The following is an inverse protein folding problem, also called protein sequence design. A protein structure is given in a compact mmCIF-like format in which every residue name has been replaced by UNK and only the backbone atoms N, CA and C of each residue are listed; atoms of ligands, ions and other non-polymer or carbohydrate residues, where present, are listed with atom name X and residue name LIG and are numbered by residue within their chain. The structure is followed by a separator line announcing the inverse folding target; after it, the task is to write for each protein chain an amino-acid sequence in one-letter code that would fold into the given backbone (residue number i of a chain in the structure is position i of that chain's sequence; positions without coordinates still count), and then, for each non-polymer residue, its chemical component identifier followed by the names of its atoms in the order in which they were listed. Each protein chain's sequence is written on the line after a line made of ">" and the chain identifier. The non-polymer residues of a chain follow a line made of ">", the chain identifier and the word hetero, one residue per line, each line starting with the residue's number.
data_IF_775001557368
#
_entry.id   IF_775001557368
#
_cell.length_a   1.000
_cell.length_b   1.000
_cell.length_c   1.000
_cell.angle_alpha   90.00
_cell.angle_beta   90.00
_cell.angle_gamma   90.00
#
_symmetry.space_group_name_H-M   'P 1'
#
loop_
_entity.id
_entity.type
_entity.pdbx_description
1 polymer ?
#
# COMPACT_ATOMS: atom_id res chain seq x y z
N UNK A 1 41.09 -18.23 -1.94
CA UNK A 1 39.86 -17.51 -2.94
C UNK A 1 39.17 -16.39 -2.57
N UNK A 2 38.66 -15.20 -3.63
CA UNK A 2 38.77 -14.16 -3.64
C UNK A 2 37.62 -13.86 -2.24
N UNK A 3 37.91 -13.46 -1.52
CA UNK A 3 36.95 -12.44 0.12
C UNK A 3 35.99 -11.59 -1.23
N UNK A 4 34.49 -11.69 -0.09
CA UNK A 4 33.32 -11.20 -0.66
C UNK A 4 33.52 -9.86 -0.65
N UNK A 5 33.80 -8.66 -1.28
CA UNK A 5 33.55 -7.30 -1.35
C UNK A 5 32.04 -7.07 -1.38
N UNK A 6 31.27 -7.06 -0.33
CA UNK A 6 30.42 -6.48 0.29
C UNK A 6 30.58 -4.85 -0.05
N UNK A 7 29.91 -4.78 -1.40
CA UNK A 7 29.52 -3.10 -1.91
C UNK A 7 28.50 -2.57 -0.90
N UNK A 8 28.47 -2.30 0.40
CA UNK A 8 27.96 -1.55 1.11
C UNK A 8 29.04 -0.27 0.96
N UNK A 9 27.88 0.39 -0.18
CA UNK A 9 27.48 1.90 0.01
C UNK A 9 27.32 2.63 1.76
N UNK A 10 28.47 2.97 2.00
CA UNK A 10 27.77 3.72 3.62
C UNK A 10 27.56 4.65 3.35
N UNK A 11 26.25 5.01 4.04
CA UNK A 11 25.45 6.03 4.55
C UNK A 11 25.77 7.52 3.65
N UNK A 12 26.92 8.44 4.14
CA UNK A 12 27.76 9.52 3.30
C UNK A 12 28.01 9.19 1.97
N UNK A 13 28.32 8.19 1.74
CA UNK A 13 28.70 8.10 -0.12
C UNK A 13 26.78 7.97 -0.53
N UNK A 14 26.24 7.33 -0.20
CA UNK A 14 24.57 7.42 -0.34
C UNK A 14 24.03 8.95 -0.18
N UNK A 15 24.19 9.34 0.57
CA UNK A 15 23.92 10.80 0.73
C UNK A 15 24.81 11.90 0.22
N UNK A 16 26.01 11.79 -0.52
CA UNK A 16 26.40 12.81 -1.44
C UNK A 16 26.23 12.45 -2.70
N UNK A 17 25.74 10.76 -2.67
CA UNK A 17 25.24 10.84 -4.55
C UNK A 17 24.06 11.26 -4.49
N UNK A 18 23.14 11.33 -3.97
CA UNK A 18 21.72 11.75 -3.30
C UNK A 18 22.10 13.84 -3.89
N UNK A 19 22.58 14.13 -3.19
CA UNK A 19 23.26 15.58 -3.18
C UNK A 19 23.55 15.69 -4.63
N UNK A 20 24.84 15.05 -5.26
CA UNK A 20 25.31 14.88 -6.45
C UNK A 20 23.96 15.21 -7.68
N UNK A 21 23.09 14.12 -7.21
CA UNK A 21 21.96 13.30 -8.57
C UNK A 21 20.96 14.94 -8.64
N UNK A 22 20.82 15.72 -7.14
CA UNK A 22 19.70 17.18 -6.54
C UNK A 22 20.35 18.35 -7.39
N UNK A 23 21.78 18.07 -7.27
CA UNK A 23 23.25 19.19 -7.76
C UNK A 23 22.90 19.04 -9.24
N UNK A 24 22.94 18.14 -10.15
CA UNK A 24 22.62 17.86 -11.17
C UNK A 24 21.75 17.91 -11.88
N UNK A 25 20.18 17.96 -11.21
CA UNK A 25 19.40 17.70 -11.48
C UNK A 25 19.08 19.59 -11.54
N UNK A 26 19.73 20.23 -11.22
CA UNK A 26 19.21 22.00 -11.12
C UNK A 26 20.08 22.24 -12.55
N UNK A 27 21.11 21.76 -13.36
CA UNK A 27 21.65 21.83 -14.65
C UNK A 27 21.11 21.46 -15.57
N UNK A 28 20.51 20.18 -15.36
CA UNK A 28 20.27 19.70 -16.65
C UNK A 28 19.36 20.25 -17.18
N UNK A 29 19.22 20.46 -18.54
CA UNK A 29 17.76 21.33 -19.92
C UNK A 29 16.67 20.43 -19.13
N UNK A 30 15.37 20.90 -19.16
CA UNK A 30 14.21 20.70 -18.51
C UNK A 30 14.26 19.19 -19.14
N UNK A 31 13.84 18.07 -17.95
CA UNK A 31 14.26 17.06 -18.03
C UNK A 31 12.50 16.73 -18.67
N UNK A 32 12.58 15.73 -19.67
CA UNK A 32 11.96 15.28 -20.35
C UNK A 32 10.93 14.60 -19.70
N UNK A 33 9.72 14.99 -19.70
CA UNK A 33 8.79 14.64 -18.38
C UNK A 33 8.89 13.40 -17.61
N UNK A 34 8.99 11.98 -19.17
CA UNK A 34 9.37 10.88 -18.99
C UNK A 34 10.35 10.43 -18.48
N UNK A 35 12.05 11.10 -17.90
CA UNK A 35 12.90 10.73 -17.44
C UNK A 35 13.04 11.33 -15.98
N UNK A 36 11.55 12.64 -15.32
CA UNK A 36 11.82 12.70 -14.69
C UNK A 36 10.41 11.57 -13.97
N UNK A 37 9.50 10.88 -14.51
CA UNK A 37 9.08 9.75 -13.76
C UNK A 37 9.68 8.68 -14.00
N UNK A 38 10.55 8.14 -14.40
CA UNK A 38 11.67 7.40 -14.49
C UNK A 38 12.32 7.46 -12.76
N UNK A 39 13.30 8.71 -13.05
CA UNK A 39 13.88 9.45 -11.00
C UNK A 39 12.59 9.23 -10.68
N UNK A 40 11.46 9.28 -10.14
CA UNK A 40 10.86 9.51 -9.13
C UNK A 40 10.33 8.25 -8.54
N UNK A 41 10.36 6.61 -10.13
CA UNK A 41 9.74 5.34 -9.61
C UNK A 41 11.34 4.51 -9.01
N UNK A 42 13.11 5.40 -9.62
CA UNK A 42 13.76 4.61 -8.82
C UNK A 42 13.99 5.56 -7.56
N UNK A 43 13.44 6.53 -6.73
CA UNK A 43 13.51 6.71 -5.81
C UNK A 43 12.96 6.43 -4.76
N UNK A 44 11.23 6.03 -5.30
CA UNK A 44 10.35 5.29 -4.60
C UNK A 44 10.87 3.80 -4.08
N UNK A 45 11.42 3.46 -5.06
CA UNK A 45 11.84 1.81 -5.01
C UNK A 45 13.11 1.77 -3.69
N UNK A 46 14.10 2.70 -3.61
CA UNK A 46 15.09 2.67 -3.08
C UNK A 46 14.57 3.85 -1.51
N UNK A 47 13.47 4.24 -0.69
CA UNK A 47 12.79 4.76 -0.01
C UNK A 47 13.68 4.21 1.30
N UNK A 48 13.24 2.85 1.04
CA UNK A 48 13.84 1.79 2.78
C UNK A 48 15.48 1.60 2.50
N UNK A 49 16.07 2.09 1.74
CA UNK A 49 17.45 2.20 2.02
C UNK A 49 17.98 3.38 2.71
N UNK A 50 17.02 4.60 3.10
CA UNK A 50 17.28 5.73 3.40
C UNK A 50 17.43 5.74 5.16
N UNK A 51 17.41 6.26 6.03
CA UNK A 51 17.69 6.14 7.38
C UNK A 51 16.10 6.10 7.52
N UNK A 52 15.77 4.90 8.66
CA UNK A 52 14.34 4.79 9.48
C UNK A 52 13.56 6.24 9.78
N UNK A 53 14.26 7.21 10.22
CA UNK A 53 14.41 8.22 10.82
C UNK A 53 13.52 9.16 9.72
N UNK A 54 13.77 9.34 8.36
CA UNK A 54 13.55 10.27 7.47
C UNK A 54 12.79 9.42 6.39
N UNK A 55 12.43 8.17 6.52
CA UNK A 55 11.42 7.18 5.91
C UNK A 55 10.17 8.19 5.02
N UNK A 56 8.87 8.22 6.12
CA UNK A 56 8.39 8.91 6.03
C UNK A 56 8.22 10.13 5.36
N UNK A 57 9.32 11.11 5.52
CA UNK A 57 9.66 12.54 5.17
C UNK A 57 9.62 12.14 3.73
N UNK A 58 10.69 11.39 3.00
CA UNK A 58 10.85 10.95 2.26
C UNK A 58 10.26 11.17 1.27
N UNK A 59 9.16 9.54 1.44
CA UNK A 59 7.94 9.13 1.15
C UNK A 59 6.95 10.40 0.88
N UNK A 60 6.51 10.70 1.40
CA UNK A 60 5.40 12.14 2.05
C UNK A 60 6.22 13.72 0.73
N UNK A 61 7.67 13.43 0.43
CA UNK A 61 8.28 14.24 -0.18
C UNK A 61 8.28 13.73 -1.99
N UNK A 62 8.52 12.65 -2.13
CA UNK A 62 8.35 11.66 -3.45
C UNK A 62 6.81 11.55 -3.69
N UNK A 63 6.12 11.71 -3.23
CA UNK A 63 4.56 11.62 -2.77
C UNK A 63 4.46 12.85 -3.52
N UNK A 64 4.51 13.84 -2.86
CA UNK A 64 4.45 15.28 -3.37
C UNK A 64 4.82 15.85 -4.99
N UNK A 65 5.82 15.30 -5.09
CA UNK A 65 6.83 15.23 -6.31
C UNK A 65 6.22 14.76 -7.62
N UNK A 66 5.44 13.45 -7.51
CA UNK A 66 4.91 12.55 -8.19
C UNK A 66 3.14 13.74 -8.51
N UNK A 67 2.44 13.88 -7.45
CA UNK A 67 1.46 14.31 -7.46
C UNK A 67 1.28 15.98 -8.23
N UNK A 68 2.49 16.69 -8.23
CA UNK A 68 2.30 17.92 -8.57
C UNK A 68 3.43 18.13 -9.83
N UNK A 69 4.29 17.72 -9.87
CA UNK A 69 5.36 17.66 -11.05
C UNK A 69 4.88 17.03 -12.37
N UNK A 70 5.04 15.67 -11.95
CA UNK A 70 4.43 14.86 -13.10
C UNK A 70 2.65 14.65 -13.64
N UNK A 71 3.11 15.20 -15.26
CA UNK A 71 1.82 14.57 -15.69
C UNK A 71 0.88 13.15 -15.39
N UNK A 72 0.00 13.60 -15.09
CA UNK A 72 -1.39 12.56 -14.85
C UNK A 72 -1.02 10.74 -15.72
N UNK A 73 -0.84 11.13 -16.74
CA UNK A 73 -0.08 10.02 -17.69
C UNK A 73 1.17 9.21 -17.17
N UNK A 74 2.02 10.23 -16.49
CA UNK A 74 3.29 9.57 -16.39
C UNK A 74 2.93 9.23 -14.55
N UNK A 75 1.52 9.48 -14.13
CA UNK A 75 2.06 9.16 -12.09
C UNK A 75 1.63 7.99 -11.71
N UNK A 76 1.42 6.74 -13.00
CA UNK A 76 0.95 5.42 -12.81
C UNK A 76 1.81 4.95 -12.25
N UNK A 77 2.63 4.71 -12.46
CA UNK A 77 4.84 4.04 -12.34
C UNK A 77 4.69 4.19 -11.11
N UNK A 78 5.50 5.69 -10.95
CA UNK A 78 5.75 6.47 -9.62
C UNK A 78 4.99 5.87 -8.31
N UNK A 79 3.64 6.11 -8.77
CA UNK A 79 2.23 5.51 -7.88
C UNK A 79 2.77 4.38 -7.15
N UNK A 80 2.81 3.11 -8.19
CA UNK A 80 2.51 1.71 -7.93
C UNK A 80 3.96 1.35 -7.02
N UNK A 81 5.02 1.93 -7.79
CA UNK A 81 6.46 1.91 -6.80
C UNK A 81 6.35 2.30 -5.55
N UNK A 82 5.51 3.62 -4.81
CA UNK A 82 5.29 4.15 -3.74
C UNK A 82 4.08 3.30 -3.11
N UNK A 83 3.10 2.89 -3.80
CA UNK A 83 2.07 1.93 -2.96
C UNK A 83 2.63 0.34 -2.62
N UNK A 84 4.08 0.06 -3.06
CA UNK A 84 4.42 -1.20 -2.77
C UNK A 84 5.61 -1.10 -1.93
N UNK A 85 6.25 0.42 -1.44
CA UNK A 85 7.32 0.46 -0.78
C UNK A 85 6.51 1.10 0.79
N UNK A 86 5.18 1.34 0.49
CA UNK A 86 4.34 1.59 1.90
C UNK A 86 4.38 0.46 2.55
N UNK A 87 4.93 -0.43 2.49
CA UNK A 87 4.73 -2.15 3.26
C UNK A 87 6.01 -1.90 4.06
N UNK A 88 7.43 -0.58 3.84
CA UNK A 88 8.40 -1.05 4.77
C UNK A 88 8.13 0.12 6.08
N UNK A 89 7.07 0.93 5.87
CA UNK A 89 6.61 2.13 6.89
C UNK A 89 5.51 1.95 7.64
N UNK A 90 6.14 2.57 9.49
CA UNK A 90 5.99 2.21 10.41
C UNK A 90 4.42 2.19 10.41
N UNK A 91 3.66 1.38 11.44
CA UNK A 91 2.16 1.02 11.49
C UNK A 91 1.59 2.32 11.47
N UNK A 92 1.88 3.34 12.50
CA UNK A 92 1.35 4.74 12.89
C UNK A 92 0.79 5.29 11.65
N UNK A 93 1.60 5.44 10.29
CA UNK A 93 1.42 6.20 9.23
C UNK A 93 0.94 5.55 7.96
N UNK A 94 0.21 4.62 8.45
CA UNK A 94 -0.21 3.85 7.02
C UNK A 94 -2.02 4.56 6.73
N UNK A 95 -2.63 4.78 7.81
CA UNK A 95 -4.14 5.78 7.50
C UNK A 95 -3.97 6.36 6.86
N UNK A 96 -3.46 8.07 7.32
CA UNK A 96 -3.29 8.75 6.24
C UNK A 96 -2.55 8.48 5.02
N UNK A 97 -1.35 7.98 4.68
CA UNK A 97 -0.89 7.79 3.45
C UNK A 97 -1.78 7.18 2.43
N UNK A 98 -1.90 6.00 3.09
CA UNK A 98 -3.29 5.10 2.34
C UNK A 98 -4.11 5.72 1.89
N UNK A 99 -5.09 7.38 2.86
CA UNK A 99 -5.83 7.91 2.13
C UNK A 99 -5.06 8.60 1.17
N UNK A 100 -4.29 8.96 1.18
CA UNK A 100 -3.24 10.21 0.51
C UNK A 100 -3.46 9.19 -0.90
N UNK A 101 -2.81 7.89 -1.10
CA UNK A 101 -2.35 7.46 -1.95
C UNK A 101 -3.83 7.03 -2.85
N UNK A 102 -4.81 6.85 -2.13
CA UNK A 102 -6.26 6.27 -2.51
C UNK A 102 -6.70 7.49 -3.44
N UNK A 103 -6.40 8.90 -2.83
CA UNK A 103 -6.88 10.11 -3.52
C UNK A 103 -5.89 10.63 -4.91
N UNK A 104 -4.42 10.22 -4.38
CA UNK A 104 -3.66 10.48 -5.70
C UNK A 104 -4.01 9.05 -7.14
N UNK A 105 -4.36 7.95 -6.99
CA UNK A 105 -4.48 7.11 -7.93
C UNK A 105 -6.09 7.52 -8.62
N UNK A 106 -6.67 7.73 -7.76
CA UNK A 106 -8.64 7.91 -7.93
C UNK A 106 -8.63 9.53 -8.72
N UNK A 107 -7.55 10.04 -8.87
CA UNK A 107 -7.53 11.62 -9.85
C UNK A 107 -6.91 10.96 -11.46
N UNK A 108 -5.89 9.59 -11.49
CA UNK A 108 -5.54 9.18 -12.78
C UNK A 108 -6.39 8.94 -13.64
N UNK A 109 -6.10 9.60 -14.68
CA UNK A 109 -7.11 8.59 -16.08
C UNK A 109 -6.87 7.41 -16.39
N UNK A 110 -7.92 7.20 -16.48
CA UNK A 110 -8.55 5.44 -16.50
C UNK A 110 -7.87 4.79 -16.70
N UNK A 111 -7.64 4.93 -17.84
CA UNK A 111 -6.14 3.99 -18.58
C UNK A 111 -5.10 3.99 -17.51
N UNK A 112 -4.57 4.57 -16.59
CA UNK A 112 -3.56 4.60 -15.83
C UNK A 112 -4.44 4.20 -14.54
N UNK A 113 -5.36 4.30 -13.84
CA UNK A 113 -5.65 3.89 -13.14
C UNK A 113 -5.51 1.93 -12.26
N UNK A 114 -5.38 1.35 -13.37
CA UNK A 114 -5.80 0.03 -13.51
C UNK A 114 -4.35 -0.77 -12.43
N UNK A 115 -3.00 -0.58 -12.70
CA UNK A 115 -2.24 -0.59 -11.68
C UNK A 115 -1.86 -0.47 -10.48
N UNK A 116 -1.71 0.92 -10.60
CA UNK A 116 -1.73 1.46 -9.17
C UNK A 116 -3.16 1.03 -8.06
N UNK A 117 -4.54 0.69 -8.74
CA UNK A 117 -5.45 0.17 -7.82
C UNK A 117 -4.93 -1.04 -7.59
N UNK A 118 -4.58 -1.76 -8.48
CA UNK A 118 -4.18 -3.23 -8.29
C UNK A 118 -3.30 -3.20 -6.82
N UNK A 119 -2.20 -2.44 -7.07
CA UNK A 119 -1.03 -2.53 -6.25
C UNK A 119 -1.67 -2.46 -4.50
N UNK A 120 -2.41 -1.21 -4.47
CA UNK A 120 -3.31 -1.06 -3.21
C UNK A 120 -4.26 -2.04 -2.92
N UNK A 121 -4.84 -2.44 -3.70
CA UNK A 121 -5.74 -3.89 -3.18
C UNK A 121 -4.76 -5.09 -3.03
N UNK A 122 -3.73 -4.91 -3.55
CA UNK A 122 -2.78 -6.08 -3.04
C UNK A 122 -1.83 -5.91 -1.60
N UNK A 123 -2.14 -4.60 -1.29
CA UNK A 123 -1.47 -4.09 -0.08
C UNK A 123 -2.71 -4.36 1.08
N UNK A 124 -3.65 -4.39 0.80
CA UNK A 124 -4.87 -4.04 1.47
C UNK A 124 -5.30 -5.94 1.26
N UNK A 125 -4.85 -6.42 1.26
CA UNK A 125 -4.94 -8.34 1.25
C UNK A 125 -3.63 -8.36 2.01
N UNK A 126 -2.32 -7.99 1.85
CA UNK A 126 -1.44 -8.24 2.80
C UNK A 126 -1.45 -7.41 4.28
N UNK A 127 -2.10 -6.01 4.56
CA UNK A 127 -2.41 -5.66 5.85
C UNK A 127 -3.83 -6.95 6.51
N UNK A 128 -4.48 -7.27 5.35
CA UNK A 128 -5.58 -7.98 6.35
C UNK A 128 -5.15 -9.38 6.73
N UNK A 129 -3.95 -10.03 6.00
CA UNK A 129 -3.09 -11.13 6.51
C UNK A 129 -2.37 -11.01 7.37
N UNK A 130 -2.00 -9.28 7.69
CA UNK A 130 -0.99 -9.23 8.86
C UNK A 130 -1.69 -8.80 10.54
N UNK A 131 -3.15 -8.78 9.71
CA UNK A 131 -3.86 -8.35 11.49
C UNK A 131 -3.91 -9.99 12.35
N UNK A 132 -3.93 -9.15 13.32
CA UNK A 132 -3.11 -9.70 14.71
C UNK A 132 -3.83 -8.87 15.90
N UNK A 133 -5.23 -9.49 16.24
CA UNK A 133 -5.70 -8.68 17.31
C UNK A 133 -5.03 -9.44 18.94
N UNK A 134 -5.19 -8.63 19.99
CA UNK A 134 -4.63 -8.91 21.12
C UNK A 134 -5.28 -9.78 22.04
N UNK A 135 -5.39 -10.66 22.91
CA UNK A 135 -5.78 -12.16 23.39
C UNK A 135 -6.57 -10.93 24.51
N UNK A 136 -6.55 -9.79 24.84
CA UNK A 136 -7.12 -9.11 26.13
C UNK A 136 -7.85 -7.70 25.52
N UNK A 137 -7.57 -7.71 24.60
CA UNK A 137 -8.38 -6.42 24.30
C UNK A 137 -9.76 -6.46 22.73
N UNK A 138 -11.19 -6.08 23.37
CA UNK A 138 -11.73 -6.18 22.52
C UNK A 138 -12.20 -5.68 21.35
N UNK A 139 -11.16 -4.47 20.91
CA UNK A 139 -10.73 -3.86 19.88
C UNK A 139 -10.26 -4.40 18.64
N UNK A 140 -11.78 -4.86 18.12
CA UNK A 140 -11.58 -5.05 16.27
C UNK A 140 -11.19 -3.75 15.67
N UNK A 141 -11.09 -2.83 15.68
CA UNK A 141 -10.85 -1.68 14.95
C UNK A 141 -9.86 -1.83 13.44
N UNK A 142 -8.38 -2.78 14.06
CA UNK A 142 -7.00 -2.94 12.98
C UNK A 142 -8.63 -3.35 11.96
N UNK A 143 -8.99 -4.39 12.21
CA UNK A 143 -9.83 -5.35 10.94
C UNK A 143 -11.11 -4.35 10.30
N UNK A 144 -11.62 -3.45 11.06
CA UNK A 144 -12.86 -2.57 10.88
C UNK A 144 -12.31 -1.30 9.58
N UNK A 145 -10.92 -1.70 10.23
CA UNK A 145 -10.39 0.14 8.67
C UNK A 145 -10.07 -0.81 7.58
N UNK A 146 -9.19 -1.87 7.86
CA UNK A 146 -9.11 -2.54 6.29
C UNK A 146 -10.14 -2.72 5.47
N UNK A 147 -11.35 -3.66 6.37
CA UNK A 147 -12.70 -3.54 5.79
C UNK A 147 -12.84 -2.78 5.56
N UNK A 148 -13.51 -1.35 5.54
CA UNK A 148 -13.73 -0.13 5.62
C UNK A 148 -13.18 -0.02 4.33
N UNK A 149 -11.76 0.33 4.27
CA UNK A 149 -10.94 0.67 3.08
C UNK A 149 -11.29 -0.18 1.77
N UNK A 150 -11.72 -1.53 1.75
CA UNK A 150 -11.92 -2.06 1.11
C UNK A 150 -13.42 -2.17 0.36
N UNK A 151 -13.90 -1.85 1.50
CA UNK A 151 -15.51 -1.31 1.11
C UNK A 151 -15.78 -0.48 0.53
N UNK A 152 -15.32 0.61 0.60
CA UNK A 152 -15.98 2.07 0.30
C UNK A 152 -14.40 2.42 -0.80
N UNK A 153 -13.17 2.24 -0.88
CA UNK A 153 -12.61 2.97 -1.61
C UNK A 153 -12.07 2.07 -2.85
N UNK A 154 -12.05 0.45 -2.68
CA UNK A 154 -11.67 -0.11 -3.55
C UNK A 154 -12.75 -0.09 -4.66
N UNK A 155 -12.72 -0.01 -5.76
CA UNK A 155 -13.59 -0.40 -6.86
C UNK A 155 -13.98 -2.23 -6.94
N UNK A 156 -14.78 -2.57 -7.17
CA UNK A 156 -15.45 -3.90 -7.06
C UNK A 156 -15.19 -5.27 -7.75
N UNK A 157 -14.41 -4.58 -8.71
CA UNK A 157 -13.66 -6.09 -9.44
C UNK A 157 -12.07 -5.85 -8.43
N UNK A 158 -11.55 -5.65 -7.73
CA UNK A 158 -10.45 -5.76 -6.72
C UNK A 158 -10.37 -5.60 -5.97
N UNK A 159 -11.93 -6.12 -5.23
CA UNK A 159 -12.57 -6.41 -3.68
C UNK A 159 -12.00 -7.65 -3.45
N UNK A 160 -12.18 -8.60 -4.51
CA UNK A 160 -12.23 -9.88 -4.18
C UNK A 160 -10.92 -11.12 -3.14
N UNK A 161 -9.65 -10.45 -4.18
CA UNK A 161 -8.50 -10.61 -3.07
C UNK A 161 -8.42 -10.50 -1.44
N UNK A 162 -8.73 -9.13 -1.24
CA UNK A 162 -8.33 -8.60 -0.02
C UNK A 162 -9.17 -9.43 1.08
N UNK A 163 -10.90 -9.33 0.38
CA UNK A 163 -11.87 -9.69 0.83
C UNK A 163 -11.77 -10.68 1.79
N UNK A 164 -11.49 -12.05 0.96
CA UNK A 164 -11.30 -13.41 0.99
C UNK A 164 -9.81 -13.85 1.97
N UNK A 165 -8.90 -12.92 1.65
CA UNK A 165 -7.66 -12.67 3.02
C UNK A 165 -8.16 -12.43 4.53
N UNK A 166 -9.14 -11.47 4.10
CA UNK A 166 -9.46 -11.02 5.30
C UNK A 166 -10.48 -11.20 6.20
N UNK A 167 -11.68 -11.87 5.34
CA UNK A 167 -12.44 -13.40 6.00
C UNK A 167 -11.48 -14.72 6.64
N UNK A 168 -10.37 -15.11 5.60
CA UNK A 168 -9.61 -15.94 6.10
C UNK A 168 -8.87 -15.62 7.37
N UNK A 169 -8.63 -14.78 7.80
CA UNK A 169 -7.63 -14.48 9.18
C UNK A 169 -8.36 -14.17 9.95
N UNK A 170 -10.15 -13.95 10.16
CA UNK A 170 -10.73 -14.38 11.24
C UNK A 170 -10.52 -15.47 11.97
N UNK A 171 -10.62 -16.85 11.38
CA UNK A 171 -10.18 -18.05 11.98
C UNK A 171 -8.70 -18.20 12.64
N UNK A 172 -8.02 -17.27 12.26
CA UNK A 172 -7.08 -17.37 13.18
C UNK A 172 -6.77 -16.20 14.28
N UNK A 173 -7.56 -15.31 14.44
CA UNK A 173 -7.90 -14.60 15.22
C UNK A 173 -8.12 -15.65 16.98
N UNK A 174 -7.77 -14.86 18.27
CA UNK A 174 -8.42 -15.33 19.05
C UNK A 174 -10.06 -15.73 19.17
N UNK A 175 -10.34 -16.60 19.86
CA UNK A 175 -11.81 -16.65 20.05
C UNK A 175 -13.09 -15.97 20.34
N UNK A 176 -12.46 -14.91 21.64
CA UNK A 176 -13.57 -14.16 22.07
C UNK A 176 -13.70 -12.64 20.96
N UNK A 177 -12.87 -13.14 19.84
CA UNK A 177 -12.90 -12.15 18.51
C UNK A 177 -14.09 -12.34 17.74
N UNK A 178 -14.14 -13.61 17.48
CA UNK A 178 -14.72 -14.53 16.39
C UNK A 178 -16.14 -13.75 15.87
N UNK A 179 -17.03 -13.99 16.87
CA UNK A 179 -18.43 -13.53 16.92
C UNK A 179 -18.67 -12.15 16.16
N UNK A 180 -17.83 -11.50 17.20
CA UNK A 180 -17.68 -9.77 16.52
C UNK A 180 -17.41 -9.45 14.98
N UNK A 181 -16.02 -10.07 14.80
CA UNK A 181 -15.45 -10.35 13.50
C UNK A 181 -16.34 -10.59 12.12
N UNK A 182 -16.82 -11.57 12.47
CA UNK A 182 -18.25 -12.02 11.80
C UNK A 182 -19.14 -11.19 11.38
N UNK A 183 -19.63 -10.64 12.73
CA UNK A 183 -21.09 -9.52 12.68
C UNK A 183 -20.52 -8.68 12.10
N UNK A 184 -19.49 -7.92 11.79
CA UNK A 184 -19.12 -7.15 11.18
C UNK A 184 -18.62 -7.32 9.66
N UNK A 185 -18.60 -8.26 9.38
CA UNK A 185 -18.13 -8.70 7.69
C UNK A 185 -19.79 -9.23 7.33
N UNK A 186 -20.49 -9.84 7.81
CA UNK A 186 -21.56 -10.41 7.32
C UNK A 186 -22.29 -8.79 7.00
N UNK A 187 -22.37 -7.92 8.03
CA UNK A 187 -22.89 -6.50 8.30
C UNK A 187 -22.43 -5.43 7.03
N UNK A 188 -21.44 -5.84 6.11
CA UNK A 188 -20.79 -5.26 5.00
C UNK A 188 -20.82 -6.11 3.98
N UNK A 189 -20.36 -7.64 3.76
CA UNK A 189 -20.81 -8.13 3.12
C UNK A 189 -21.88 -8.14 1.89
N UNK A 190 -23.16 -7.69 3.33
CA UNK A 190 -24.60 -7.89 2.44
C UNK A 190 -24.34 -6.53 1.26
N UNK A 191 -23.80 -5.70 1.91
CA UNK A 191 -23.99 -4.54 0.55
C UNK A 191 -23.42 -4.95 -1.00
N UNK A 192 -22.51 -5.69 -0.90
CA UNK A 192 -21.74 -5.93 -2.04
C UNK A 192 -22.50 -6.56 -3.17
N UNK A 193 -22.45 -5.90 -4.36
CA UNK A 193 -23.75 -6.21 -5.41
C UNK A 193 -23.30 -7.70 -6.17
N UNK A 194 -22.49 -8.27 -6.57
CA UNK A 194 -22.02 -9.39 -6.82
C UNK A 194 -22.43 -10.44 -5.88
N UNK A 195 -23.20 -10.90 -5.89
CA UNK A 195 -23.59 -12.15 -5.33
C UNK A 195 -22.87 -13.74 -5.27
N UNK A 196 -22.43 -13.93 -6.58
CA UNK A 196 -21.02 -14.92 -6.46
C UNK A 196 -19.71 -14.34 -5.38
N UNK A 197 -19.47 -13.08 -4.59
CA UNK A 197 -18.21 -12.97 -4.25
C UNK A 197 -19.17 -12.81 -3.22
N UNK A 198 -20.39 -12.47 -2.67
CA UNK A 198 -21.17 -12.58 -1.37
C UNK A 198 -21.24 -14.55 -0.76
N UNK A 199 -21.70 -14.95 -1.54
CA UNK A 199 -21.73 -16.30 -1.40
C UNK A 199 -20.36 -17.02 -1.22
N UNK A 200 -19.21 -16.50 -2.04
CA UNK A 200 -17.93 -17.08 -1.63
C UNK A 200 -17.19 -16.48 0.00
N UNK A 201 -17.85 -15.06 0.12
CA UNK A 201 -17.09 -14.76 1.36
C UNK A 201 -17.80 -15.64 2.31
N UNK A 202 -19.19 -15.67 2.72
CA UNK A 202 -19.85 -16.44 2.91
C UNK A 202 -19.61 -18.14 3.42
N UNK A 203 -19.04 -18.81 2.70
CA UNK A 203 -18.75 -19.77 2.86
C UNK A 203 -17.18 -19.70 3.47
N UNK A 204 -16.13 -18.50 3.03
CA UNK A 204 -15.54 -18.72 3.78
C UNK A 204 -15.28 -18.34 4.79
N UNK A 205 -16.39 -18.04 5.55
CA UNK A 205 -17.00 -17.48 6.97
C UNK A 205 -17.10 -18.75 7.60
N UNK A 206 -18.40 -19.90 6.29
CA UNK A 206 -18.51 -20.66 7.42
C UNK A 206 -17.84 -21.94 7.44
N UNK A 207 -16.57 -22.28 6.89
CA UNK A 207 -15.79 -23.07 6.68
C UNK A 207 -14.76 -22.74 8.30
N UNK A 208 -14.99 -21.65 8.46
CA UNK A 208 -13.76 -21.45 9.71
C UNK A 208 -14.52 -21.68 11.05
N UNK A 209 -15.81 -22.47 11.30
CA UNK A 209 -16.57 -22.63 12.11
C UNK A 209 -16.75 -23.92 12.22
N UNK A 210 -16.03 -24.89 11.45
CA UNK A 210 -16.37 -26.35 11.02
C UNK A 210 -15.11 -26.93 11.76
#
# INVERSE_FOLDING_TARGET
>A
MPEGHDLRIDFETYRLLLESMQARAKDLPPVRQSAFSEQMTAFAEVIHLMPEENHLGDFKGILREVEHKLPPEQQGVPLVALIEESRKLSNDFQGELREKLFGCVAKLPPAQQNRPMQALADRLREAAEQIRLPDHSNDIKPFSIVLDDIMDKLPERYRRAPLVALMTVIGSQPRQHHQRLIEDALGRIKTIRSRTLRDELKQALANMLD
#
